data_IF_972130897124
#
_entry.id   IF_972130897124
#
_cell.length_a   1.000
_cell.length_b   1.000
_cell.length_c   1.000
_cell.angle_alpha   90.00
_cell.angle_beta   90.00
_cell.angle_gamma   90.00
#
_symmetry.space_group_name_H-M   'P 1'
#
loop_
_entity.id
_entity.type
_entity.pdbx_description
1 polymer ?
#
# COMPACT_ATOMS: atom_id res chain seq x y z
N UNK A 1 -99.68 23.81 26.99
CA UNK A 1 -100.98 24.24 27.44
C UNK A 1 -101.92 23.93 25.97
N UNK A 2 -102.49 23.01 26.74
CA UNK A 2 -103.42 22.09 26.10
C UNK A 2 -104.98 23.51 26.16
N UNK A 3 -105.25 23.45 24.98
CA UNK A 3 -106.68 23.77 24.58
C UNK A 3 -107.18 23.12 23.88
N UNK A 4 -108.16 22.26 25.04
CA UNK A 4 -108.72 21.76 24.42
C UNK A 4 -110.42 22.58 24.11
N UNK A 5 -110.65 21.52 22.83
CA UNK A 5 -111.60 22.47 22.30
C UNK A 5 -112.49 22.82 22.87
N UNK A 6 -113.08 24.12 23.03
CA UNK A 6 -114.02 24.71 23.83
C UNK A 6 -115.37 24.13 23.69
N UNK A 7 -115.66 23.56 22.77
CA UNK A 7 -116.70 22.90 21.80
C UNK A 7 -117.08 21.66 23.19
N UNK A 8 -116.54 20.69 22.98
CA UNK A 8 -116.75 19.15 23.68
C UNK A 8 -117.05 19.93 25.21
N UNK A 9 -116.61 20.31 25.92
CA UNK A 9 -116.43 21.20 27.12
C UNK A 9 -118.10 21.49 27.42
N UNK A 10 -118.49 22.53 26.34
CA UNK A 10 -119.60 23.28 25.88
C UNK A 10 -120.59 22.35 26.11
N UNK A 11 -120.40 20.96 25.19
CA UNK A 11 -121.62 20.18 25.04
C UNK A 11 -121.91 19.13 25.99
N UNK A 12 -120.87 18.94 26.90
CA UNK A 12 -120.91 18.27 27.63
C UNK A 12 -121.82 18.68 28.89
N UNK A 13 -122.03 19.97 28.96
CA UNK A 13 -122.53 20.37 30.06
C UNK A 13 -124.14 21.10 29.50
N UNK A 14 -124.29 21.17 28.19
CA UNK A 14 -125.72 20.94 27.58
C UNK A 14 -126.14 19.88 28.06
N UNK A 15 -125.37 18.95 27.85
CA UNK A 15 -126.32 17.41 28.21
C UNK A 15 -126.97 17.39 29.41
N UNK A 16 -126.02 18.02 30.06
CA UNK A 16 -126.12 17.86 31.98
C UNK A 16 -127.44 18.34 31.92
N UNK A 17 -127.50 19.51 31.25
CA UNK A 17 -128.99 21.08 31.78
C UNK A 17 -129.96 20.29 31.42
N UNK A 18 -129.77 19.32 29.81
CA UNK A 18 -130.84 18.86 29.12
C UNK A 18 -131.60 17.35 29.48
N UNK A 19 -130.51 16.69 30.38
CA UNK A 19 -130.83 15.64 31.83
C UNK A 19 -131.54 15.90 33.10
N UNK A 20 -131.13 16.70 33.33
CA UNK A 20 -132.20 17.46 34.51
C UNK A 20 -133.40 18.47 34.53
N UNK A 21 -133.93 18.47 33.14
CA UNK A 21 -134.90 18.98 32.53
C UNK A 21 -135.82 18.17 31.72
N UNK A 22 -135.69 16.53 32.10
CA UNK A 22 -136.76 15.72 31.66
C UNK A 22 -136.87 15.32 32.96
N UNK A 23 -136.58 15.45 33.95
CA UNK A 23 -137.10 14.93 35.57
C UNK A 23 -138.36 16.22 35.68
N UNK A 24 -138.39 17.39 35.38
CA UNK A 24 -139.10 18.34 35.56
C UNK A 24 -140.76 18.12 34.87
N UNK A 25 -141.13 17.48 33.98
CA UNK A 25 -142.33 17.40 33.28
C UNK A 25 -142.88 16.57 31.80
N UNK A 26 -143.86 16.19 32.28
CA UNK A 26 -144.68 15.02 31.86
C UNK A 26 -145.01 15.44 30.52
N UNK A 27 -145.11 14.19 29.76
CA UNK A 27 -145.74 13.33 27.93
C UNK A 27 -146.00 14.98 27.28
N UNK A 28 -145.47 15.46 26.98
CA UNK A 28 -145.44 15.58 25.36
C UNK A 28 -144.08 16.66 24.67
N UNK A 29 -143.20 15.36 24.62
CA UNK A 29 -141.81 15.53 24.32
C UNK A 29 -141.42 14.07 23.60
N UNK A 30 -141.98 13.43 23.08
CA UNK A 30 -141.04 11.95 23.29
C UNK A 30 -140.19 11.66 21.70
N UNK A 31 -141.21 12.37 20.57
CA UNK A 31 -140.60 12.53 19.26
C UNK A 31 -139.13 13.54 19.14
N UNK A 32 -139.65 14.51 19.54
CA UNK A 32 -138.47 15.96 19.35
C UNK A 32 -137.23 15.85 20.34
N UNK A 33 -137.46 15.40 21.61
CA UNK A 33 -136.14 14.97 22.57
C UNK A 33 -135.36 13.96 22.15
N UNK A 34 -136.26 12.84 21.40
CA UNK A 34 -135.44 11.82 21.40
C UNK A 34 -134.38 11.86 19.80
N UNK A 35 -134.58 12.47 19.46
CA UNK A 35 -134.01 13.17 17.82
C UNK A 35 -133.32 13.89 18.41
N UNK A 36 -133.26 14.62 19.14
CA UNK A 36 -132.25 15.65 20.00
C UNK A 36 -130.74 14.87 20.51
N UNK A 37 -131.23 13.71 21.20
CA UNK A 37 -130.68 13.25 22.39
C UNK A 37 -129.51 12.33 21.05
N UNK A 38 -130.56 11.84 20.15
CA UNK A 38 -129.52 11.01 19.34
C UNK A 38 -128.35 11.49 18.58
N UNK A 39 -128.67 13.20 17.98
CA UNK A 39 -127.86 13.89 17.29
C UNK A 39 -126.35 14.16 18.58
N UNK A 40 -126.93 14.55 19.53
CA UNK A 40 -125.81 14.78 20.76
C UNK A 40 -125.38 13.47 21.20
N UNK A 41 -125.93 12.08 20.97
CA UNK A 41 -124.62 11.28 21.59
C UNK A 41 -123.98 10.89 20.27
N UNK A 42 -123.87 11.23 19.21
CA UNK A 42 -123.53 11.24 17.76
C UNK A 42 -122.83 12.43 17.91
N UNK A 43 -123.05 13.45 18.09
CA UNK A 43 -121.41 14.72 18.20
C UNK A 43 -120.63 14.16 19.49
N UNK A 44 -121.09 13.47 20.50
CA UNK A 44 -119.82 12.98 21.53
C UNK A 44 -118.92 12.12 21.11
N UNK A 45 -119.90 10.65 20.45
CA UNK A 45 -118.91 9.87 19.70
C UNK A 45 -117.90 10.20 18.30
N UNK A 46 -118.39 11.35 17.96
CA UNK A 46 -117.44 11.77 17.09
C UNK A 46 -116.47 12.40 17.54
N UNK A 47 -116.41 13.32 18.61
CA UNK A 47 -115.46 14.31 19.90
C UNK A 47 -114.59 13.48 20.34
N UNK A 48 -115.07 11.89 20.80
CA UNK A 48 -114.79 10.97 20.88
C UNK A 48 -113.62 10.57 20.33
N UNK A 49 -113.92 10.36 19.05
CA UNK A 49 -113.45 9.61 18.34
C UNK A 49 -111.91 10.53 17.45
N UNK A 50 -112.63 12.08 17.54
CA UNK A 50 -111.39 12.79 17.27
C UNK A 50 -110.70 13.19 18.20
N UNK A 51 -110.73 12.65 19.60
CA UNK A 51 -109.88 12.92 20.46
C UNK A 51 -108.55 11.77 20.64
N UNK A 52 -109.54 10.61 20.53
CA UNK A 52 -108.95 9.28 20.20
C UNK A 52 -107.98 9.21 18.85
N UNK A 53 -108.42 9.79 17.74
CA UNK A 53 -107.23 9.86 16.79
C UNK A 53 -106.25 11.07 16.82
N UNK A 54 -106.69 12.29 17.36
CA UNK A 54 -105.43 13.22 17.92
C UNK A 54 -104.74 12.34 18.79
N UNK A 55 -104.87 12.08 19.62
CA UNK A 55 -103.36 11.27 20.79
C UNK A 55 -103.20 10.30 19.63
N UNK A 56 -103.76 9.20 19.21
CA UNK A 56 -103.18 8.35 18.61
C UNK A 56 -101.84 8.67 17.92
N UNK A 57 -102.57 9.86 17.00
CA UNK A 57 -101.10 10.51 16.21
C UNK A 57 -100.21 10.93 16.52
N UNK A 58 -100.15 11.98 17.89
CA UNK A 58 -99.35 12.49 18.60
C UNK A 58 -98.59 11.73 19.04
N UNK A 59 -99.26 10.37 19.95
CA UNK A 59 -98.33 9.09 20.27
C UNK A 59 -97.34 8.54 18.72
N UNK A 60 -97.80 8.13 17.79
CA UNK A 60 -96.99 7.62 16.89
C UNK A 60 -96.15 8.87 16.07
N UNK A 61 -96.40 10.45 16.32
CA UNK A 61 -95.12 11.28 16.10
C UNK A 61 -94.12 10.95 17.09
N UNK A 62 -94.60 11.17 18.25
CA UNK A 62 -93.57 10.64 19.40
C UNK A 62 -92.82 9.73 19.03
N UNK A 63 -93.48 8.37 19.22
CA UNK A 63 -92.56 7.46 18.85
C UNK A 63 -91.70 7.79 17.59
N UNK A 64 -91.85 7.78 16.55
CA UNK A 64 -91.05 8.45 15.76
C UNK A 64 -89.99 9.13 15.62
N UNK A 65 -90.07 10.54 16.36
CA UNK A 65 -89.13 10.89 16.89
C UNK A 65 -87.91 10.64 17.46
N UNK A 66 -88.37 9.42 18.37
CA UNK A 66 -87.75 8.42 19.68
C UNK A 66 -86.80 7.99 18.83
N UNK A 67 -87.27 7.41 17.62
CA UNK A 67 -86.71 6.16 16.54
C UNK A 67 -85.83 7.10 16.18
N UNK A 68 -86.07 8.23 15.42
CA UNK A 68 -84.67 9.30 14.82
C UNK A 68 -84.07 9.49 16.15
N UNK A 69 -84.13 9.56 16.97
CA UNK A 69 -83.37 9.97 18.21
C UNK A 69 -81.90 8.90 18.28
N UNK A 70 -82.69 7.82 18.71
CA UNK A 70 -82.30 6.81 18.57
C UNK A 70 -80.90 6.67 17.40
N UNK A 71 -81.65 6.43 16.18
CA UNK A 71 -81.05 6.19 15.64
C UNK A 71 -79.53 7.20 14.72
N UNK A 72 -79.68 8.22 15.45
CA UNK A 72 -78.79 9.65 15.26
C UNK A 72 -77.87 9.08 16.34
N UNK A 73 -78.39 8.60 17.65
CA UNK A 73 -77.47 8.58 18.92
C UNK A 73 -76.32 7.32 18.31
N UNK A 74 -77.27 5.90 17.55
CA UNK A 74 -76.73 4.79 16.90
C UNK A 74 -75.13 5.24 16.07
N UNK A 75 -75.60 6.42 15.00
CA UNK A 75 -74.84 6.85 13.92
C UNK A 75 -73.82 7.61 14.42
N UNK A 76 -73.91 8.77 15.59
CA UNK A 76 -72.95 8.93 16.55
C UNK A 76 -71.97 8.28 16.98
N UNK A 77 -72.28 7.08 17.77
CA UNK A 77 -71.42 6.06 18.10
C UNK A 77 -70.37 5.68 17.25
N UNK A 78 -71.33 4.89 16.27
CA UNK A 78 -70.14 4.53 15.10
C UNK A 78 -69.06 5.40 14.57
N UNK A 79 -69.34 6.46 14.46
CA UNK A 79 -68.38 7.96 13.89
C UNK A 79 -67.35 8.20 14.99
N UNK A 80 -67.66 7.92 16.68
CA UNK A 80 -66.81 8.24 17.31
C UNK A 80 -65.80 6.75 17.65
N UNK A 81 -66.46 5.95 17.15
CA UNK A 81 -65.48 4.34 17.19
C UNK A 81 -64.34 4.55 15.69
N UNK A 82 -65.27 5.56 14.39
CA UNK A 82 -64.17 5.35 13.47
C UNK A 82 -62.96 6.68 14.10
N UNK A 83 -63.56 7.60 14.41
CA UNK A 83 -62.14 8.21 15.32
C UNK A 83 -61.50 8.01 15.75
N UNK A 84 -61.74 7.01 16.90
CA UNK A 84 -60.95 6.30 17.47
C UNK A 84 -59.84 5.52 16.77
N UNK A 85 -60.75 4.24 15.60
CA UNK A 85 -59.94 3.85 14.99
C UNK A 85 -58.20 4.37 14.05
N UNK A 86 -59.29 5.62 13.81
CA UNK A 86 -58.19 6.28 12.53
C UNK A 86 -56.99 7.43 13.38
N UNK A 87 -57.38 7.79 15.03
CA UNK A 87 -56.43 7.95 15.73
C UNK A 87 -55.71 6.71 16.61
N UNK A 88 -55.59 5.87 16.10
CA UNK A 88 -54.56 4.90 16.77
C UNK A 88 -54.01 3.97 15.68
N UNK A 89 -54.31 4.58 14.25
CA UNK A 89 -53.91 4.45 13.29
C UNK A 89 -52.95 5.01 12.63
N UNK A 90 -52.89 6.43 13.03
CA UNK A 90 -52.29 7.60 13.29
C UNK A 90 -50.77 7.34 14.15
N UNK A 91 -51.14 6.92 15.25
CA UNK A 91 -50.24 6.62 16.50
C UNK A 91 -49.40 5.21 15.95
N UNK A 92 -50.03 4.26 15.40
CA UNK A 92 -49.30 3.18 14.62
C UNK A 92 -48.20 3.70 13.99
N UNK A 93 -48.58 4.58 12.73
CA UNK A 93 -48.06 5.11 11.83
C UNK A 93 -46.73 6.27 12.09
N UNK A 94 -46.76 6.73 13.33
CA UNK A 94 -45.99 7.78 13.90
C UNK A 94 -45.18 6.96 14.69
N UNK A 95 -45.14 6.00 15.45
CA UNK A 95 -44.15 4.96 16.01
C UNK A 95 -43.35 4.34 14.69
N UNK A 96 -44.11 3.70 13.88
CA UNK A 96 -43.36 3.41 12.69
C UNK A 96 -42.27 4.19 12.13
N UNK A 97 -42.97 5.61 11.90
CA UNK A 97 -41.57 6.63 11.15
C UNK A 97 -40.68 6.89 12.24
N UNK A 98 -40.95 6.80 13.28
CA UNK A 98 -40.03 7.12 14.03
C UNK A 98 -38.51 5.83 14.51
N UNK A 99 -39.30 4.83 13.92
CA UNK A 99 -38.32 3.38 14.33
C UNK A 99 -37.58 3.56 13.21
N UNK A 100 -38.22 4.11 11.54
CA UNK A 100 -37.42 4.15 10.17
C UNK A 100 -36.05 4.97 10.43
N UNK A 101 -36.60 6.46 11.58
CA UNK A 101 -35.36 7.15 11.37
C UNK A 101 -34.42 6.95 12.17
N UNK A 102 -34.56 6.52 13.33
CA UNK A 102 -33.61 5.67 14.22
C UNK A 102 -32.95 4.33 13.42
N UNK A 103 -33.40 3.49 12.72
CA UNK A 103 -32.52 2.85 11.59
C UNK A 103 -31.67 3.56 10.40
N UNK A 104 -32.59 4.60 10.08
CA UNK A 104 -31.58 5.14 9.33
C UNK A 104 -30.63 5.82 10.09
N UNK A 105 -30.78 6.78 11.14
CA UNK A 105 -29.82 7.12 12.21
C UNK A 105 -28.21 6.26 12.57
N UNK A 106 -28.77 5.02 12.65
CA UNK A 106 -27.89 4.24 13.61
C UNK A 106 -26.98 3.55 11.97
N UNK A 107 -27.64 3.53 10.77
CA UNK A 107 -27.02 3.24 9.00
C UNK A 107 -26.19 3.98 8.57
N UNK A 108 -26.27 5.49 9.13
CA UNK A 108 -25.26 6.72 8.87
C UNK A 108 -23.73 6.53 9.65
N UNK A 109 -24.42 6.16 10.88
CA UNK A 109 -23.47 6.11 11.73
C UNK A 109 -22.76 5.04 11.53
N UNK A 110 -22.74 3.88 11.43
CA UNK A 110 -22.09 2.62 10.80
C UNK A 110 -21.51 2.89 9.13
N UNK A 111 -22.05 3.78 8.47
CA UNK A 111 -21.22 4.09 7.13
C UNK A 111 -19.97 4.78 7.76
N UNK A 112 -20.28 6.04 8.37
CA UNK A 112 -19.41 7.01 9.34
C UNK A 112 -18.45 6.38 9.65
N UNK A 113 -18.78 5.56 10.72
CA UNK A 113 -17.12 4.79 10.84
C UNK A 113 -16.73 4.12 9.72
N UNK A 114 -17.45 3.10 8.94
CA UNK A 114 -16.61 2.55 7.63
C UNK A 114 -15.53 3.22 6.52
N UNK A 115 -15.98 4.35 7.04
CA UNK A 115 -15.78 5.78 6.44
C UNK A 115 -13.83 6.22 6.85
N UNK A 116 -14.73 6.13 8.52
CA UNK A 116 -12.73 6.49 8.82
C UNK A 116 -11.75 5.36 9.11
N UNK A 117 -12.70 4.12 9.22
CA UNK A 117 -11.70 3.05 8.70
C UNK A 117 -11.12 2.86 7.31
N UNK A 118 -11.52 2.89 6.63
CA UNK A 118 -11.10 3.29 5.18
C UNK A 118 -9.64 3.91 5.05
N UNK A 119 -10.21 5.68 5.71
CA UNK A 119 -9.36 6.75 5.57
C UNK A 119 -7.88 5.95 6.37
N UNK A 120 -8.10 5.42 7.85
CA UNK A 120 -7.13 4.76 8.34
C UNK A 120 -6.49 3.60 7.51
N UNK A 121 -6.19 3.31 7.07
CA UNK A 121 -6.32 1.71 6.10
C UNK A 121 -5.61 2.58 5.24
N UNK A 122 -6.11 3.15 4.82
CA UNK A 122 -5.34 4.26 3.00
C UNK A 122 -3.88 4.95 3.96
N UNK A 123 -4.12 5.83 4.65
CA UNK A 123 -2.76 6.32 5.50
C UNK A 123 -1.91 5.54 5.99
N UNK A 124 -2.68 4.33 6.46
CA UNK A 124 -1.06 3.00 6.53
C UNK A 124 -0.73 2.49 5.58
N UNK A 125 -1.27 2.45 4.67
CA UNK A 125 -0.64 1.78 3.19
C UNK A 125 0.02 2.71 2.98
N UNK A 126 -0.17 4.22 2.58
CA UNK A 126 0.98 5.51 2.21
C UNK A 126 1.71 5.24 3.00
N UNK A 127 1.90 5.25 4.81
CA UNK A 127 3.33 4.93 5.12
C UNK A 127 4.17 4.23 5.29
N UNK A 128 3.43 2.77 4.46
CA UNK A 128 4.36 1.60 4.08
C UNK A 128 4.82 1.55 3.15
N UNK A 129 4.08 2.37 1.87
CA UNK A 129 4.77 2.96 0.50
C UNK A 129 6.19 3.49 0.98
N UNK A 130 6.37 4.73 1.44
CA UNK A 130 6.97 5.29 1.72
C UNK A 130 8.35 4.90 2.49
N UNK A 131 7.67 3.77 2.93
CA UNK A 131 9.17 3.39 4.31
C UNK A 131 9.90 2.50 3.06
N UNK A 132 9.22 1.30 2.56
CA UNK A 132 9.67 0.76 1.00
C UNK A 132 10.61 1.83 0.03
N UNK A 133 10.00 3.17 -0.49
CA UNK A 133 10.81 3.82 -1.31
C UNK A 133 12.30 4.44 -0.72
N UNK A 134 12.14 4.15 0.78
CA UNK A 134 12.96 4.64 1.59
C UNK A 134 14.74 3.43 1.71
N UNK A 135 13.55 2.41 1.80
CA UNK A 135 14.57 1.28 1.61
C UNK A 135 15.55 0.47 0.33
N UNK A 136 14.61 1.11 -0.73
CA UNK A 136 14.95 0.86 -2.36
C UNK A 136 16.17 2.15 -2.42
N UNK A 137 16.42 3.43 -1.69
CA UNK A 137 16.85 4.03 -2.19
C UNK A 137 18.30 3.60 -1.09
N UNK A 138 18.36 3.12 -0.43
CA UNK A 138 19.61 2.82 0.87
C UNK A 138 20.08 1.65 0.00
N UNK A 139 19.08 0.58 -0.84
CA UNK A 139 19.69 -0.26 -1.54
C UNK A 139 20.89 0.27 -2.97
N UNK A 140 19.96 1.04 -3.46
CA UNK A 140 20.51 1.49 -4.28
C UNK A 140 21.84 2.56 -4.04
N UNK A 141 21.91 3.38 -2.67
CA UNK A 141 23.29 3.45 -2.61
C UNK A 141 24.39 2.59 -2.06
N UNK A 142 23.92 1.29 -1.19
CA UNK A 142 24.70 0.12 -0.78
C UNK A 142 25.38 -0.42 -2.04
N UNK A 143 24.25 -0.03 -3.31
CA UNK A 143 25.16 -0.97 -4.66
C UNK A 143 26.26 0.28 -5.34
N UNK A 144 26.04 1.37 -5.30
CA UNK A 144 27.09 2.11 -5.93
C UNK A 144 28.04 2.54 -4.45
N UNK A 145 27.76 2.53 -3.78
CA UNK A 145 28.76 2.21 -2.70
C UNK A 145 30.09 0.72 -3.25
N UNK A 146 29.35 -0.36 -3.45
CA UNK A 146 30.36 -1.35 -3.57
C UNK A 146 30.55 -1.29 -4.79
N UNK A 147 30.00 -0.60 -5.94
CA UNK A 147 30.52 -0.60 -7.32
C UNK A 147 32.15 0.35 -7.05
N UNK A 148 31.74 1.60 -6.30
CA UNK A 148 32.97 2.24 -6.09
C UNK A 148 34.42 1.47 -5.44
N UNK A 149 33.80 0.53 -4.43
CA UNK A 149 35.01 -0.18 -3.64
C UNK A 149 35.65 -0.74 -4.47
N UNK A 150 34.67 -1.56 -5.78
CA UNK A 150 35.37 -2.76 -7.26
C UNK A 150 36.33 -1.76 -7.83
N UNK A 151 36.16 -0.66 -8.06
CA UNK A 151 36.64 0.15 -8.99
C UNK A 151 38.22 0.24 -8.05
N UNK A 152 38.09 1.03 -6.81
CA UNK A 152 39.20 1.38 -6.40
C UNK A 152 39.79 0.05 -5.69
N UNK A 153 39.48 -1.06 -5.85
CA UNK A 153 39.91 -2.35 -5.57
C UNK A 153 41.11 -2.42 -7.25
N UNK A 154 40.34 -2.46 -8.56
CA UNK A 154 40.91 -2.89 -9.60
C UNK A 154 42.34 -1.79 -9.91
N UNK A 155 42.22 -0.89 -9.28
CA UNK A 155 42.95 0.89 -9.51
C UNK A 155 44.22 -0.21 -8.93
N UNK A 156 44.11 -0.45 -7.65
CA UNK A 156 45.33 -1.03 -6.31
C UNK A 156 45.80 -2.11 -7.02
N UNK A 157 45.01 -3.04 -7.94
CA UNK A 157 45.62 -4.03 -8.55
C UNK A 157 46.30 -3.61 -9.94
N UNK A 158 45.89 -3.02 -9.98
CA UNK A 158 46.35 -2.58 -11.66
C UNK A 158 48.15 -1.46 -11.64
N UNK A 159 47.84 -0.78 -10.36
CA UNK A 159 49.29 -0.22 -9.80
C UNK A 159 50.06 -1.30 -9.08
N UNK A 160 49.75 -2.22 -8.26
CA UNK A 160 50.69 -3.15 -7.68
C UNK A 160 51.18 -4.04 -9.22
N UNK A 161 50.44 -4.50 -10.02
CA UNK A 161 51.15 -5.12 -11.38
C UNK A 161 52.25 -3.98 -12.38
N UNK A 162 52.27 -2.97 -12.42
CA UNK A 162 52.76 -2.06 -12.63
C UNK A 162 54.05 -2.01 -11.66
N UNK A 163 54.10 -1.67 -10.35
CA UNK A 163 54.98 -1.88 -9.50
C UNK A 163 55.88 -3.29 -10.14
N UNK A 164 55.23 -4.74 -9.84
CA UNK A 164 55.94 -5.83 -10.16
C UNK A 164 56.70 -5.71 -11.85
N UNK A 165 55.59 -5.12 -12.37
CA UNK A 165 56.59 -4.91 -14.53
C UNK A 165 57.78 -4.25 -14.10
N UNK A 166 57.82 -3.06 -13.03
CA UNK A 166 59.22 -2.54 -12.74
C UNK A 166 59.98 -3.03 -12.82
N UNK A 167 60.01 -3.31 -11.29
CA UNK A 167 60.95 -4.75 -10.31
C UNK A 167 61.33 -5.74 -11.42
N UNK A 168 60.40 -6.50 -12.54
CA UNK A 168 61.06 -7.34 -13.52
C UNK A 168 61.86 -6.61 -14.11
N UNK A 169 61.90 -5.52 -14.45
CA UNK A 169 62.87 -5.13 -15.63
C UNK A 169 63.89 -4.53 -14.48
N UNK A 170 64.04 -3.69 -13.56
CA UNK A 170 65.51 -3.51 -12.76
C UNK A 170 65.78 -4.93 -12.62
N UNK A 171 65.32 -6.02 -12.22
CA UNK A 171 66.19 -7.28 -12.58
C UNK A 171 66.90 -7.79 -13.29
N UNK A 172 65.72 -7.89 -14.89
CA UNK A 172 67.06 -7.82 -15.84
C UNK A 172 68.26 -7.35 -15.94
N UNK A 173 67.87 -6.02 -16.00
CA UNK A 173 68.48 -4.68 -16.00
C UNK A 173 70.34 -5.48 -14.80
N UNK A 174 70.20 -5.86 -13.73
CA UNK A 174 70.95 -5.70 -12.93
C UNK A 174 71.60 -7.53 -13.60
N UNK A 175 70.78 -8.43 -14.11
CA UNK A 175 71.36 -9.99 -14.13
C UNK A 175 72.53 -9.30 -15.65
N UNK A 176 71.90 -8.70 -16.44
CA UNK A 176 73.22 -8.24 -17.91
C UNK A 176 74.08 -7.49 -17.64
N UNK A 177 73.82 -6.74 -16.35
CA UNK A 177 75.04 -6.01 -15.95
C UNK A 177 76.38 -7.38 -14.63
N UNK A 178 75.97 -8.69 -14.94
CA UNK A 178 76.97 -9.44 -14.11
C UNK A 178 77.92 -9.30 -14.81
N UNK A 179 79.55 -9.44 -14.72
CA UNK A 179 80.43 -8.98 -14.87
C UNK A 179 81.04 -9.98 -15.93
N UNK A 180 81.24 -9.55 -16.89
CA UNK A 180 81.99 -9.93 -18.56
C UNK A 180 83.29 -9.08 -18.34
N UNK A 181 83.68 -8.94 -17.50
CA UNK A 181 84.84 -8.10 -17.27
C UNK A 181 85.83 -8.98 -16.10
N UNK A 182 85.34 -9.41 -15.33
CA UNK A 182 85.91 -10.37 -14.40
C UNK A 182 86.63 -11.69 -14.05
N UNK A 183 85.82 -12.51 -15.33
CA UNK A 183 86.78 -13.08 -16.10
C UNK A 183 87.72 -12.80 -17.27
N UNK A 184 88.00 -11.63 -17.64
CA UNK A 184 88.67 -11.42 -18.43
C UNK A 184 90.26 -10.77 -17.78
N UNK A 185 89.81 -10.04 -16.65
CA UNK A 185 90.67 -9.75 -15.76
C UNK A 185 91.83 -11.21 -15.48
N UNK A 186 90.80 -11.70 -15.14
CA UNK A 186 91.46 -13.27 -14.44
C UNK A 186 92.29 -13.87 -15.82
N UNK A 187 91.76 -14.28 -16.67
CA UNK A 187 92.84 -14.52 -17.91
C UNK A 187 93.74 -13.72 -18.79
N UNK A 188 93.74 -12.29 -18.22
CA UNK A 188 94.36 -11.64 -18.65
C UNK A 188 96.06 -11.07 -17.57
N UNK A 189 95.76 -11.65 -16.24
CA UNK A 189 96.52 -11.90 -15.13
C UNK A 189 97.50 -13.30 -15.46
N UNK A 190 96.18 -13.97 -15.57
CA UNK A 190 96.97 -15.43 -15.78
C UNK A 190 97.69 -15.35 -16.93
N UNK A 191 97.55 -15.21 -18.00
CA UNK A 191 98.36 -14.89 -19.47
C UNK A 191 99.21 -14.39 -19.13
N UNK A 192 99.39 -13.10 -18.55
CA UNK A 192 100.79 -12.62 -17.84
C UNK A 192 101.68 -13.08 -16.86
N UNK A 193 101.21 -13.50 -15.76
CA UNK A 193 101.58 -14.76 -14.88
C UNK A 193 102.55 -15.69 -15.88
N UNK A 194 101.81 -17.01 -16.02
CA UNK A 194 102.51 -17.60 -17.11
C UNK A 194 103.93 -17.22 -18.29
N UNK A 195 103.62 -16.33 -18.85
CA UNK A 195 104.69 -15.45 -19.76
C UNK A 195 105.89 -14.86 -18.82
N UNK A 196 105.64 -14.19 -18.02
CA UNK A 196 106.60 -13.80 -17.00
C UNK A 196 107.19 -14.38 -16.11
N UNK A 197 106.61 -15.40 -15.40
CA UNK A 197 106.95 -15.96 -14.00
C UNK A 197 108.43 -16.94 -14.67
N UNK A 198 108.54 -17.49 -15.50
CA UNK A 198 109.73 -17.85 -15.75
C UNK A 198 110.51 -17.26 -16.20
N UNK A 199 110.87 -15.94 -16.69
CA UNK A 199 111.74 -14.91 -16.52
C UNK A 199 112.41 -14.75 -15.08
N UNK A 200 111.18 -13.85 -14.42
CA UNK A 200 111.40 -13.57 -13.18
C UNK A 200 112.48 -14.27 -12.16
N UNK A 201 112.01 -15.75 -11.87
CA UNK A 201 112.81 -16.83 -11.48
C UNK A 201 113.97 -17.44 -12.05
N UNK A 202 113.86 -16.92 -13.18
CA UNK A 202 115.39 -17.31 -13.61
C UNK A 202 116.28 -16.17 -13.59
N UNK A 203 116.05 -14.75 -13.58
CA UNK A 203 116.75 -13.69 -12.92
C UNK A 203 117.01 -13.22 -11.47
N UNK A 204 115.71 -14.44 -10.99
CA UNK A 204 116.20 -13.79 -9.48
C UNK A 204 117.29 -15.41 -9.04
N UNK A 205 117.37 -16.15 -9.47
CA UNK A 205 118.12 -17.41 -9.35
C UNK A 205 119.65 -17.25 -9.78
N UNK A 206 119.90 -16.36 -10.73
CA UNK A 206 121.07 -15.82 -11.42
C UNK A 206 121.47 -14.51 -10.56
N UNK A 207 120.80 -13.83 -10.14
CA UNK A 207 121.29 -12.68 -9.04
C UNK A 207 121.69 -13.36 -7.71
N UNK A 208 121.02 -14.53 -6.82
CA UNK A 208 121.10 -14.96 -5.77
C UNK A 208 122.45 -16.07 -6.10
N UNK A 209 122.16 -16.81 -6.85
CA UNK A 209 123.74 -17.88 -6.71
C UNK A 209 125.12 -17.35 -7.94
N UNK A 210 125.02 -16.32 -8.45
CA UNK A 210 125.56 -15.44 -9.32
C UNK A 210 125.70 -16.14 -10.81
N UNK A 211 126.05 -15.72 -11.74
CA UNK A 211 126.47 -16.11 -13.34
C UNK A 211 127.07 -17.24 -13.57
N UNK A 212 127.56 -17.72 -12.93
CA UNK A 212 128.87 -18.95 -12.83
C UNK A 212 128.32 -20.29 -12.38
N UNK A 213 127.36 -19.94 -12.43
CA UNK A 213 126.55 -21.69 -11.92
C UNK A 213 125.94 -22.37 -12.98
N UNK A 214 125.82 -21.33 -14.23
CA UNK A 214 125.15 -22.51 -15.16
C UNK A 214 126.02 -22.32 -16.85
N UNK A 215 125.81 -23.57 -17.50
CA UNK A 215 126.59 -23.77 -18.42
C UNK A 215 126.30 -22.28 -19.39
N UNK A 216 127.09 -22.15 -20.13
CA UNK A 216 126.97 -21.25 -21.08
C UNK A 216 126.06 -20.99 -22.14
N UNK A 217 125.96 -22.53 -22.57
CA UNK A 217 125.30 -22.74 -23.33
C UNK A 217 123.79 -23.10 -22.94
N UNK A 218 123.33 -23.83 -21.95
CA UNK A 218 122.53 -23.62 -21.48
C UNK A 218 121.42 -22.30 -21.16
N UNK A 219 122.26 -21.42 -20.45
CA UNK A 219 122.13 -20.09 -20.36
C UNK A 219 121.62 -19.51 -21.58
N UNK A 220 122.27 -19.64 -22.48
CA UNK A 220 121.56 -18.91 -24.11
C UNK A 220 120.36 -19.34 -24.49
N UNK A 221 120.46 -20.94 -24.48
CA UNK A 221 119.27 -21.77 -25.02
C UNK A 221 117.90 -20.82 -24.16
N UNK A 222 118.11 -21.07 -22.72
CA UNK A 222 117.13 -20.42 -21.77
C UNK A 222 116.75 -19.02 -21.91
N UNK A 223 117.59 -17.85 -22.53
CA UNK A 223 117.73 -16.68 -22.49
C UNK A 223 116.13 -16.63 -23.79
N UNK A 224 116.78 -17.35 -25.00
CA UNK A 224 116.34 -17.93 -26.55
C UNK A 224 114.60 -17.85 -26.38
N UNK A 225 114.58 -18.71 -25.67
CA UNK A 225 113.13 -19.03 -24.33
C UNK A 225 112.30 -18.07 -23.78
N UNK A 226 113.43 -17.81 -22.83
CA UNK A 226 112.32 -16.37 -22.20
C UNK A 226 111.75 -15.55 -23.34
N UNK A 227 112.75 -15.59 -24.52
CA UNK A 227 112.24 -14.03 -25.19
C UNK A 227 111.42 -14.95 -26.06
N UNK A 228 111.33 -15.96 -26.71
CA UNK A 228 110.42 -15.87 -27.60
C UNK A 228 108.46 -15.72 -26.62
N UNK A 229 108.50 -16.49 -25.25
CA UNK A 229 108.29 -16.68 -24.37
C UNK A 229 106.98 -15.03 -24.25
N UNK A 230 108.14 -13.91 -24.15
CA UNK A 230 107.72 -12.95 -23.97
C UNK A 230 107.05 -12.08 -25.11
N UNK A 231 107.64 -12.88 -26.48
CA UNK A 231 107.19 -12.04 -27.94
C UNK A 231 105.67 -12.71 -28.10
N UNK A 232 105.53 -14.04 -27.65
CA UNK A 232 104.24 -14.56 -27.70
C UNK A 232 102.88 -13.89 -26.63
N UNK A 233 103.53 -13.30 -25.55
CA UNK A 233 102.78 -12.77 -24.74
C UNK A 233 101.48 -11.46 -25.90
N UNK A 234 102.40 -10.99 -26.81
CA UNK A 234 101.56 -9.99 -27.43
C UNK A 234 100.27 -10.59 -28.56
N UNK A 235 100.66 -11.90 -29.06
CA UNK A 235 99.68 -12.93 -29.87
C UNK A 235 98.76 -13.57 -28.86
N UNK A 236 99.41 -13.74 -27.50
CA UNK A 236 98.06 -13.94 -26.88
C UNK A 236 97.06 -12.82 -26.67
N UNK A 237 97.54 -11.91 -26.37
CA UNK A 237 96.74 -10.79 -26.41
C UNK A 237 95.45 -10.65 -27.74
N UNK A 238 95.91 -10.71 -29.09
CA UNK A 238 95.15 -10.52 -29.95
C UNK A 238 94.23 -11.67 -29.97
N UNK A 239 94.65 -13.18 -29.75
CA UNK A 239 93.96 -14.37 -29.48
C UNK A 239 92.46 -13.97 -28.61
N UNK A 240 92.95 -13.39 -27.73
CA UNK A 240 92.14 -12.97 -26.18
C UNK A 240 91.23 -12.15 -26.71
N UNK A 241 91.24 -11.13 -27.18
CA UNK A 241 90.89 -9.94 -27.96
C UNK A 241 89.59 -10.65 -29.02
N UNK A 242 90.08 -10.86 -29.53
CA UNK A 242 88.99 -12.17 -30.85
C UNK A 242 88.09 -12.96 -30.09
N UNK A 243 88.38 -13.89 -28.69
CA UNK A 243 87.84 -14.81 -28.32
C UNK A 243 86.74 -13.36 -27.49
N UNK A 244 86.88 -12.38 -27.30
CA UNK A 244 85.99 -11.81 -26.53
C UNK A 244 85.04 -11.16 -27.23
N UNK A 245 85.50 -10.30 -28.85
CA UNK A 245 84.34 -10.15 -29.26
C UNK A 245 83.44 -10.64 -29.92
N UNK A 246 82.08 -11.17 -29.46
CA UNK A 246 81.17 -11.88 -30.23
C UNK A 246 80.68 -11.28 -31.73
N UNK A 247 81.22 -9.91 -31.65
CA UNK A 247 80.93 -9.51 -33.39
C UNK A 247 82.08 -10.15 -34.12
N UNK A 248 83.45 -9.76 -34.23
CA UNK A 248 84.83 -11.11 -34.71
C UNK A 248 84.26 -12.22 -34.69
N UNK A 249 83.84 -13.19 -33.97
CA UNK A 249 83.90 -14.14 -33.70
C UNK A 249 82.52 -14.72 -34.82
N UNK A 250 81.83 -14.18 -34.53
CA UNK A 250 80.49 -14.36 -35.85
C UNK A 250 81.21 -13.99 -37.34
N UNK A 251 81.89 -12.86 -37.38
CA UNK A 251 82.15 -12.39 -38.70
C UNK A 251 83.45 -13.30 -39.27
N UNK A 252 84.42 -13.70 -38.09
CA UNK A 252 85.54 -14.47 -38.09
C UNK A 252 84.89 -16.25 -38.92
N UNK A 253 83.90 -16.35 -38.29
CA UNK A 253 83.12 -17.58 -38.21
C UNK A 253 82.99 -17.79 -39.82
N UNK A 254 82.20 -16.43 -40.61
CA UNK A 254 81.66 -16.47 -41.56
C UNK A 254 82.82 -16.19 -42.52
N UNK A 255 83.97 -15.62 -42.13
CA UNK A 255 85.07 -15.42 -42.82
C UNK A 255 85.69 -17.11 -43.89
N UNK A 256 85.62 -18.03 -42.24
CA UNK A 256 86.19 -18.87 -42.30
C UNK A 256 85.20 -20.13 -43.34
N UNK A 257 84.05 -20.09 -43.39
CA UNK A 257 83.04 -20.83 -43.86
C UNK A 257 82.91 -20.15 -45.44
N UNK A 258 83.32 -18.57 -45.70
CA UNK A 258 83.72 -18.85 -47.21
C UNK A 258 85.05 -18.93 -47.74
N UNK A 259 85.85 -19.19 -46.54
CA UNK A 259 87.37 -20.20 -47.44
C UNK A 259 87.20 -21.45 -47.49
N UNK A 260 86.53 -22.21 -46.87
CA UNK A 260 86.21 -23.80 -46.87
C UNK A 260 85.02 -24.11 -47.75
#
# INVERSE_FOLDING_TARGET
IIMVPTNCKMYAIARRAAKRNKERTGKQKQQNTTVTFKDSDKIQEECDNLHDAESTNQHEESNKLHEESNNLHEDSNKSHEESNKLYQESNKLHEESNNLLEESNKSHEESNKLHEESNKLHEKSNKSHEESNKLHQESNNLHEESNNLLEEGNKSHNESNKLHQESNKSHEESNNKKPKNISTCILAVACFILCALPGMIFNGIIFSQGKNTFDKDHYKVFLLWIRTLITMNSSFNTLVFFWKNSTLRKEGKQVLKKIR
#
